data_IF_397678358272
#
_entry.id   IF_397678358272
#
_cell.length_a   1.000
_cell.length_b   1.000
_cell.length_c   1.000
_cell.angle_alpha   90.00
_cell.angle_beta   90.00
_cell.angle_gamma   90.00
#
_symmetry.space_group_name_H-M   'P 1'
#
loop_
_entity.id
_entity.type
_entity.pdbx_description
1 polymer ?
#
# COMPACT_ATOMS: atom_id res chain seq x y z
N UNK A 1 -2.35 -19.59 3.63
CA UNK A 1 -2.00 -20.59 4.45
C UNK A 1 -2.34 -21.50 3.62
N UNK A 2 -1.40 -22.61 4.13
CA UNK A 2 -1.62 -24.26 3.82
C UNK A 2 -2.41 -24.82 4.24
N UNK A 3 -2.53 -24.29 5.36
CA UNK A 3 -4.19 -24.82 6.23
C UNK A 3 -4.23 -23.43 7.48
N UNK A 4 -5.82 -24.11 7.57
CA UNK A 4 -7.20 -22.67 8.42
C UNK A 4 -7.04 -21.37 7.83
N UNK A 5 -7.65 -20.34 8.50
CA UNK A 5 -7.46 -19.04 8.50
C UNK A 5 -6.52 -18.15 8.77
N UNK A 6 -6.19 -17.42 7.68
CA UNK A 6 -5.03 -15.65 8.45
C UNK A 6 -5.57 -14.68 7.85
N UNK A 7 -4.76 -13.53 8.70
CA UNK A 7 -5.51 -12.54 8.35
C UNK A 7 -5.10 -11.87 6.94
N UNK A 8 -5.99 -11.36 6.58
CA UNK A 8 -6.23 -10.81 5.07
C UNK A 8 -5.32 -9.48 4.85
N UNK A 9 -4.87 -9.51 3.92
CA UNK A 9 -3.96 -8.04 3.19
C UNK A 9 -4.11 -7.59 1.55
N UNK A 10 -4.70 -6.80 1.67
CA UNK A 10 -4.99 -6.03 0.49
C UNK A 10 -3.69 -5.10 0.21
N UNK A 11 -2.79 -5.90 -1.50
CA UNK A 11 -2.00 -5.03 -1.90
C UNK A 11 -2.24 -4.49 -3.35
N UNK A 12 -1.91 -2.94 -3.07
CA UNK A 12 -1.89 -2.32 -4.09
C UNK A 12 -0.62 -1.56 -4.43
N UNK A 13 -0.59 -2.37 -6.17
CA UNK A 13 0.43 -1.63 -6.74
C UNK A 13 1.12 -0.20 -7.46
N UNK A 14 1.93 -0.42 -8.12
CA UNK A 14 2.63 1.16 -8.28
C UNK A 14 1.98 1.08 -9.77
N UNK A 15 2.31 2.06 -10.32
CA UNK A 15 1.90 2.69 -11.69
C UNK A 15 1.76 1.82 -12.74
N UNK A 16 2.98 0.64 -12.87
CA UNK A 16 3.12 -0.34 -13.57
C UNK A 16 1.96 -1.57 -13.53
N UNK A 17 1.05 -1.37 -12.01
CA UNK A 17 -0.12 -2.33 -12.19
C UNK A 17 0.13 -3.45 -11.77
N UNK A 18 -0.73 -4.70 -11.87
CA UNK A 18 -0.40 -5.74 -11.64
C UNK A 18 0.34 -6.59 -12.44
N UNK A 19 1.56 -7.17 -12.16
CA UNK A 19 2.59 -7.67 -13.07
C UNK A 19 3.28 -8.41 -12.47
N UNK A 20 4.20 -9.64 -13.16
CA UNK A 20 4.74 -10.48 -12.42
C UNK A 20 5.60 -10.56 -10.89
N UNK A 21 6.13 -9.18 -10.82
CA UNK A 21 7.04 -8.87 -9.54
C UNK A 21 6.33 -8.45 -8.38
N UNK A 22 4.65 -7.82 -8.59
CA UNK A 22 4.13 -7.85 -7.64
C UNK A 22 3.36 -8.88 -7.63
N UNK A 23 2.94 -9.92 -8.05
CA UNK A 23 2.52 -11.22 -7.86
C UNK A 23 3.58 -11.83 -6.72
N UNK A 24 4.69 -12.14 -7.05
CA UNK A 24 5.48 -12.59 -6.34
C UNK A 24 5.31 -12.24 -5.21
N UNK A 25 5.64 -10.67 -4.97
CA UNK A 25 5.90 -10.15 -3.41
C UNK A 25 4.33 -10.67 -2.91
N UNK A 26 3.19 -10.55 -3.69
CA UNK A 26 2.06 -11.03 -2.61
C UNK A 26 2.10 -12.67 -2.58
N UNK A 27 2.82 -13.67 -3.36
CA UNK A 27 3.18 -14.50 -2.87
C UNK A 27 4.01 -15.46 -1.46
N UNK A 28 5.12 -14.17 -1.48
CA UNK A 28 6.15 -14.23 -0.54
C UNK A 28 5.47 -13.26 1.00
N UNK A 29 4.46 -13.00 0.70
CA UNK A 29 3.18 -12.33 2.03
C UNK A 29 2.83 -13.67 2.59
N UNK A 30 1.57 -14.31 1.17
CA UNK A 30 1.21 -15.00 1.49
C UNK A 30 1.85 -16.94 2.58
N UNK A 31 3.71 -17.18 2.09
CA UNK A 31 4.29 -17.79 2.55
C UNK A 31 4.50 -17.46 3.90
N UNK A 32 4.52 -16.04 4.40
CA UNK A 32 4.74 -15.73 5.46
C UNK A 32 3.33 -15.44 6.91
N UNK A 33 2.27 -16.53 6.03
CA UNK A 33 1.17 -16.67 6.97
C UNK A 33 0.11 -15.49 6.74
N UNK A 34 0.31 -15.20 5.75
CA UNK A 34 -1.42 -14.23 5.40
C UNK A 34 -2.24 -14.64 4.20
N UNK A 35 -3.33 -14.27 4.28
CA UNK A 35 -4.68 -14.40 2.79
C UNK A 35 -4.13 -12.96 2.37
N UNK A 36 -3.88 -13.10 1.19
CA UNK A 36 -3.12 -12.13 0.44
C UNK A 36 -3.99 -11.83 -1.04
N UNK A 37 -4.72 -10.88 -1.42
CA UNK A 37 -5.18 -10.16 -2.34
C UNK A 37 -4.47 -9.33 -3.19
N UNK A 38 -3.92 -9.48 -4.32
CA UNK A 38 -3.06 -8.39 -5.10
C UNK A 38 -3.85 -8.11 -6.12
N UNK A 39 -4.48 -6.83 -6.31
CA UNK A 39 -5.18 -6.32 -7.62
C UNK A 39 -4.48 -5.45 -8.11
N UNK A 40 -5.52 -5.37 -9.63
CA UNK A 40 -5.14 -4.41 -10.59
C UNK A 40 -5.71 -3.52 -10.17
N UNK A 41 -5.65 -2.27 -10.22
CA UNK A 41 -6.13 -0.88 -10.05
C UNK A 41 -6.73 -0.28 -11.09
N UNK A 42 -6.18 -0.67 -12.34
CA UNK A 42 -6.70 -0.24 -13.77
C UNK A 42 -7.87 -1.20 -14.17
N UNK A 43 -8.25 -2.18 -13.39
CA UNK A 43 -9.52 -3.42 -13.90
C UNK A 43 -10.36 -2.63 -14.82
N UNK A 44 -11.07 -1.86 -14.58
CA UNK A 44 -12.59 -0.84 -15.27
C UNK A 44 -11.79 -0.52 -16.50
N UNK A 45 -10.50 -0.12 -16.90
CA UNK A 45 -10.23 0.21 -18.26
C UNK A 45 -9.19 -0.87 -18.93
N UNK A 46 -8.51 -1.44 -18.56
CA UNK A 46 -7.15 -2.48 -19.17
C UNK A 46 -7.24 -3.60 -17.88
N UNK A 47 -7.03 -4.71 -18.62
CA UNK A 47 -6.66 -6.64 -17.82
C UNK A 47 -5.40 -6.40 -17.78
N UNK A 48 -4.66 -6.69 -16.65
CA UNK A 48 -3.21 -7.18 -16.81
C UNK A 48 -2.89 -8.10 -17.74
N UNK A 49 -2.13 -7.76 -17.44
CA UNK A 49 -0.30 -7.29 -17.45
C UNK A 49 -1.36 -5.34 -18.00
N UNK A 50 -0.77 -4.68 -17.18
CA UNK A 50 -0.99 -3.00 -18.05
C UNK A 50 -0.04 -2.27 -18.07
N UNK A 51 1.45 -2.92 -18.27
CA UNK A 51 2.62 -2.35 -18.53
C UNK A 51 3.25 -3.50 -19.18
N UNK A 52 3.12 -3.93 -20.50
CA UNK A 52 4.01 -4.12 -21.25
C UNK A 52 4.99 -4.67 -21.02
N UNK A 53 5.89 -4.23 -20.88
CA UNK A 53 7.51 -3.81 -20.26
C UNK A 53 7.61 -4.22 -18.92
N UNK A 54 6.73 -4.59 -18.19
CA UNK A 54 6.73 -4.28 -16.25
C UNK A 54 7.01 -2.87 -16.36
N UNK A 55 8.15 -2.79 -15.10
CA UNK A 55 8.35 -1.47 -15.14
C UNK A 55 9.50 -1.11 -15.55
N UNK A 56 9.96 -1.44 -17.11
CA UNK A 56 10.79 -0.99 -17.99
C UNK A 56 10.00 0.17 -18.86
N UNK A 57 8.56 -0.18 -19.19
CA UNK A 57 7.22 0.45 -19.73
C UNK A 57 7.53 1.90 -19.34
N UNK A 58 7.63 2.78 -20.05
CA UNK A 58 8.03 4.14 -20.27
C UNK A 58 6.36 4.97 -19.15
N UNK A 59 6.26 5.72 -17.92
CA UNK A 59 5.55 5.83 -17.87
C UNK A 59 4.60 7.01 -18.14
N UNK A 60 4.92 7.89 -18.88
CA UNK A 60 4.27 8.55 -19.99
C UNK A 60 3.00 7.54 -20.51
N UNK A 61 3.22 7.03 -20.97
CA UNK A 61 1.80 5.71 -21.56
C UNK A 61 1.49 5.08 -20.72
N UNK A 62 1.49 5.34 -19.35
CA UNK A 62 0.76 5.10 -18.04
C UNK A 62 -0.05 5.97 -17.15
N UNK A 63 0.40 7.23 -17.45
CA UNK A 63 -0.58 8.42 -17.18
C UNK A 63 -1.65 8.01 -17.48
N UNK A 64 -2.18 8.31 -18.53
CA UNK A 64 -4.23 8.04 -19.08
C UNK A 64 -4.85 7.08 -17.86
N UNK A 65 -4.11 5.83 -17.48
CA UNK A 65 -4.69 4.74 -17.10
C UNK A 65 -4.54 5.27 -15.70
N UNK A 66 -3.43 6.43 -14.86
CA UNK A 66 -3.47 6.81 -13.82
C UNK A 66 -4.39 7.61 -13.57
N UNK A 67 -4.72 8.69 -14.22
CA UNK A 67 -5.72 9.88 -14.34
C UNK A 67 -6.73 9.52 -13.96
N UNK A 68 -7.29 8.01 -14.19
CA UNK A 68 -8.73 6.99 -14.46
C UNK A 68 -9.21 7.03 -12.73
N UNK A 69 -7.80 6.95 -11.98
CA UNK A 69 -7.99 6.52 -10.38
C UNK A 69 -7.91 8.08 -9.68
N UNK A 70 -9.00 8.39 -8.79
CA UNK A 70 -9.26 9.50 -7.57
C UNK A 70 -9.99 8.86 -6.35
N UNK A 71 -9.58 9.82 -5.63
CA UNK A 71 -10.25 9.26 -4.22
C UNK A 71 -11.58 9.00 -4.34
N UNK A 72 -12.40 9.01 -4.52
CA UNK A 72 -13.64 8.12 -5.13
C UNK A 72 -13.47 6.70 -5.42
N UNK A 73 -12.38 6.51 -6.86
CA UNK A 73 -12.51 5.11 -6.86
C UNK A 73 -11.82 4.47 -6.31
N UNK A 74 -10.80 4.89 -5.13
CA UNK A 74 -10.13 4.08 -3.97
C UNK A 74 -10.73 3.92 -3.12
N UNK A 75 -11.82 4.52 -2.50
CA UNK A 75 -13.35 4.04 -1.83
C UNK A 75 -13.73 3.32 -2.61
N UNK A 76 -14.28 3.08 -3.18
CA UNK A 76 -15.41 2.37 -4.09
C UNK A 76 -14.66 1.12 -4.34
N UNK A 77 -13.07 0.98 -4.63
CA UNK A 77 -12.50 -0.54 -4.81
C UNK A 77 -11.97 -1.05 -3.71
N UNK A 78 -11.68 -0.22 -2.73
CA UNK A 78 -11.10 -0.63 -1.32
C UNK A 78 -12.33 -1.49 -0.92
N UNK A 79 -13.77 -1.22 -0.74
CA UNK A 79 -14.97 -1.66 0.27
C UNK A 79 -15.16 -2.88 -0.88
N UNK A 80 -15.46 -2.50 -2.40
CA UNK A 80 -15.36 -3.74 -3.17
C UNK A 80 -14.32 -5.46 -2.75
N UNK A 81 -13.17 -4.63 -3.09
CA UNK A 81 -11.80 -5.62 -2.68
C UNK A 81 -11.78 -6.54 -1.12
N UNK A 82 -12.52 -5.04 -0.05
CA UNK A 82 -12.15 -6.07 1.08
C UNK A 82 -13.38 -6.69 1.35
N UNK A 83 -14.87 -6.47 0.27
CA UNK A 83 -15.60 -7.56 0.65
C UNK A 83 -15.81 -8.83 0.03
N UNK A 84 -14.58 -8.69 -1.20
CA UNK A 84 -14.46 -10.00 -1.79
C UNK A 84 -13.71 -10.77 -1.09
N UNK A 85 -12.39 -9.92 -0.24
CA UNK A 85 -11.35 -10.88 0.60
C UNK A 85 -12.12 -11.43 1.60
N UNK A 86 -13.36 -10.76 2.35
CA UNK A 86 -13.39 -11.48 3.62
C UNK A 86 -14.83 -12.43 3.24
N UNK A 87 -15.39 -12.61 2.09
CA UNK A 87 -16.12 -13.76 1.63
C UNK A 87 -14.81 -15.31 1.30
N UNK A 88 -13.67 -15.01 1.11
CA UNK A 88 -12.78 -16.29 0.94
C UNK A 88 -12.61 -17.34 2.39
N UNK A 89 -12.64 -18.44 2.10
CA UNK A 89 -12.48 -19.11 3.64
C UNK A 89 -11.19 -19.11 3.89
N UNK A 90 -10.11 -19.05 3.60
CA UNK A 90 -8.61 -18.63 4.03
C UNK A 90 -8.36 -17.32 5.26
N UNK A 91 -9.33 -16.49 5.06
CA UNK A 91 -10.24 -15.27 5.56
C UNK A 91 -10.32 -15.06 7.12
N UNK A 92 -9.82 -14.93 8.11
CA UNK A 92 -9.89 -14.96 9.17
C UNK A 92 -10.69 -13.95 9.69
N UNK A 93 -12.05 -13.83 9.66
CA UNK A 93 -13.14 -12.64 9.73
C UNK A 93 -13.02 -11.96 11.09
N UNK A 94 -12.60 -12.69 12.32
CA UNK A 94 -12.35 -12.12 13.61
C UNK A 94 -11.43 -11.86 13.79
N UNK A 95 -10.53 -11.37 12.90
CA UNK A 95 -9.20 -10.71 12.96
C UNK A 95 -8.75 -9.61 11.73
N UNK A 96 -8.98 -8.48 12.10
CA UNK A 96 -8.13 -7.31 11.53
C UNK A 96 -7.61 -7.54 10.41
N UNK A 97 -7.69 -7.12 9.19
CA UNK A 97 -6.50 -7.17 7.99
C UNK A 97 -5.52 -6.11 7.25
N UNK A 98 -4.99 -6.26 6.89
CA UNK A 98 -3.77 -5.35 6.78
C UNK A 98 -4.19 -4.48 4.88
N UNK A 99 -3.52 -3.75 4.53
CA UNK A 99 -3.70 -3.20 3.53
C UNK A 99 -1.96 -2.08 3.37
N UNK A 100 -1.50 -2.56 1.95
CA UNK A 100 -0.12 -1.92 1.94
C UNK A 100 -0.15 -1.47 0.24
N UNK A 101 0.89 -0.37 -0.11
CA UNK A 101 0.62 -0.46 -0.96
C UNK A 101 1.87 0.54 -1.80
N UNK A 102 2.28 0.29 -2.84
CA UNK A 102 3.55 0.92 -3.24
C UNK A 102 3.41 1.95 -4.47
N UNK A 103 4.27 3.50 -4.51
CA UNK A 103 4.63 4.13 -5.09
C UNK A 103 2.69 5.12 -5.11
N UNK A 104 1.98 5.19 -6.64
CA UNK A 104 0.32 5.75 -6.05
C UNK A 104 -0.78 4.90 -4.79
N UNK A 105 0.13 3.72 -5.49
CA UNK A 105 -0.57 2.45 -4.07
C UNK A 105 -0.94 2.74 -2.38
N UNK A 106 0.33 3.92 -2.39
CA UNK A 106 0.30 4.32 -1.19
C UNK A 106 -0.53 5.06 -0.30
N UNK A 107 -1.28 5.49 -1.29
CA UNK A 107 -2.38 6.65 -1.18
C UNK A 107 -3.59 5.78 -1.39
N UNK A 108 -3.62 4.90 -1.64
CA UNK A 108 -4.50 3.87 -1.78
C UNK A 108 -4.82 3.29 -0.66
N UNK A 109 -3.61 2.82 -0.27
CA UNK A 109 -3.86 1.77 1.00
C UNK A 109 -4.30 2.65 2.21
N UNK A 110 -3.50 3.67 2.32
CA UNK A 110 -4.43 5.01 2.96
C UNK A 110 -5.67 5.36 2.95
N UNK A 111 -6.36 5.43 2.07
CA UNK A 111 -7.98 5.50 1.54
C UNK A 111 -8.99 4.22 1.90
N UNK A 112 -7.96 3.07 1.79
CA UNK A 112 -8.54 1.81 2.42
C UNK A 112 -9.15 1.36 3.84
N UNK A 113 -7.89 2.06 4.92
CA UNK A 113 -7.92 2.35 5.94
C UNK A 113 -9.64 3.07 6.51
N UNK A 114 -9.62 4.23 5.76
CA UNK A 114 -10.69 5.15 5.91
C UNK A 114 -11.99 4.50 5.40
N UNK A 115 -12.21 3.68 4.59
CA UNK A 115 -13.13 3.25 3.25
C UNK A 115 -13.80 2.03 4.11
N UNK A 116 -12.91 1.36 5.17
CA UNK A 116 -13.20 -0.10 6.20
C UNK A 116 -12.71 0.34 7.19
N UNK A 117 -12.69 1.34 7.88
CA UNK A 117 -12.08 1.76 9.32
C UNK A 117 -11.93 -0.01 10.57
N UNK A 118 -13.49 -0.84 10.50
CA UNK A 118 -13.45 -1.90 11.41
C UNK A 118 -13.15 -3.01 10.98
N UNK A 119 -12.44 -2.64 9.56
CA UNK A 119 -11.76 -4.08 8.97
C UNK A 119 -10.36 -3.75 9.49
N UNK A 120 -9.96 -3.24 8.98
CA UNK A 120 -8.57 -2.25 8.69
C UNK A 120 -7.40 -2.16 10.29
N UNK A 121 -6.96 -3.32 10.57
CA UNK A 121 -6.22 -2.54 11.27
C UNK A 121 -4.41 -2.27 11.34
N UNK A 122 -3.66 -2.65 10.04
CA UNK A 122 -2.60 -2.13 9.31
C UNK A 122 -2.77 -1.39 8.00
N UNK A 123 -1.55 -0.59 7.83
CA UNK A 123 -1.84 0.31 6.40
C UNK A 123 -0.02 0.49 6.69
N UNK A 124 0.51 -0.12 5.47
CA UNK A 124 2.12 0.45 4.95
C UNK A 124 1.83 0.66 3.89
N UNK A 125 2.54 2.00 3.19
CA UNK A 125 2.90 3.03 2.50
C UNK A 125 4.43 2.51 1.94
N UNK A 126 4.72 1.98 0.81
CA UNK A 126 6.65 2.31 0.49
C UNK A 126 6.74 3.26 -1.13
N UNK A 127 7.54 4.08 -0.64
CA UNK A 127 7.88 5.38 -2.00
C UNK A 127 6.12 5.81 -2.12
N UNK A 128 5.32 6.26 -0.89
CA UNK A 128 3.78 7.10 -1.76
C UNK A 128 4.20 8.34 -2.47
N UNK A 129 5.30 8.86 -2.08
CA UNK A 129 5.79 9.67 -2.91
C UNK A 129 4.87 11.69 -2.33
N UNK A 130 4.34 12.56 -3.27
CA UNK A 130 4.02 13.53 -2.38
C UNK A 130 2.16 12.75 -2.51
N UNK A 131 1.85 11.83 -2.70
CA UNK A 131 0.54 11.60 -2.78
C UNK A 131 -0.25 11.28 -1.45
N UNK A 132 0.89 11.08 -0.49
CA UNK A 132 -0.03 11.21 0.99
C UNK A 132 -0.23 12.22 2.14
N UNK A 133 0.27 13.21 1.64
CA UNK A 133 0.18 14.39 2.26
C UNK A 133 -0.35 15.58 0.54
N UNK A 134 -1.55 15.93 0.85
CA UNK A 134 -2.36 17.13 0.11
C UNK A 134 -2.69 17.93 0.73
N UNK A 135 -2.52 19.11 -0.09
CA UNK A 135 -3.39 20.60 0.13
C UNK A 135 -5.23 20.15 0.33
N UNK A 136 -5.84 19.15 0.30
CA UNK A 136 -7.21 18.84 -0.35
C UNK A 136 -8.06 18.57 0.91
N UNK A 137 -8.94 18.71 1.27
CA UNK A 137 -9.90 18.20 2.38
C UNK A 137 -9.89 16.86 2.36
N UNK A 138 -9.85 15.76 1.81
CA UNK A 138 -10.10 14.47 0.94
C UNK A 138 -7.98 14.02 1.52
N UNK A 139 -7.06 14.52 1.68
CA UNK A 139 -5.69 14.22 1.78
C UNK A 139 -5.49 13.02 2.57
N UNK A 140 -4.89 11.96 1.66
CA UNK A 140 -5.04 10.67 2.28
C UNK A 140 -4.55 10.84 3.93
N UNK A 141 -3.73 11.07 4.52
CA UNK A 141 -2.83 11.44 5.91
C UNK A 141 -3.98 11.38 6.75
N UNK A 142 -5.35 12.96 6.25
CA UNK A 142 -5.99 13.73 7.00
C UNK A 142 -7.18 12.73 6.95
N UNK A 143 -7.88 11.56 6.20
CA UNK A 143 -9.00 10.46 6.08
C UNK A 143 -8.01 9.15 6.84
N UNK A 144 -6.99 9.28 6.81
CA UNK A 144 -6.18 7.91 7.84
C UNK A 144 -5.94 8.23 9.65
N UNK A 145 -6.14 9.71 9.45
CA UNK A 145 -6.01 9.75 11.17
C UNK A 145 -7.23 9.45 11.86
N UNK A 146 -8.63 9.87 10.67
CA UNK A 146 -9.61 9.37 11.38
C UNK A 146 -10.07 7.90 11.78
N UNK A 147 -9.17 6.89 11.42
CA UNK A 147 -9.11 5.32 11.42
C UNK A 147 -8.32 4.82 13.13
N UNK A 148 -8.48 3.46 13.11
CA UNK A 148 -7.94 3.20 14.28
C UNK A 148 -6.54 2.23 14.22
N UNK A 149 -5.84 2.29 12.60
CA UNK A 149 -5.44 1.56 11.79
C UNK A 149 -3.53 1.90 12.13
N UNK A 150 -2.94 0.99 12.79
CA UNK A 150 -1.23 1.04 12.56
C UNK A 150 -0.44 1.92 11.32
N UNK A 151 0.62 2.46 11.75
CA UNK A 151 0.49 3.21 10.05
C UNK A 151 2.13 2.74 10.45
N UNK A 152 2.99 2.09 8.71
CA UNK A 152 4.70 2.56 8.49
C UNK A 152 4.54 2.68 7.00
N UNK A 153 5.01 3.95 6.88
CA UNK A 153 5.55 5.20 6.05
C UNK A 153 6.64 4.97 5.76
N UNK A 154 7.16 4.31 4.40
CA UNK A 154 8.59 4.05 4.18
C UNK A 154 9.27 5.11 2.89
N UNK A 155 9.72 6.12 3.37
CA UNK A 155 9.69 7.70 2.67
C UNK A 155 11.29 7.46 1.22
N UNK A 156 10.86 7.39 0.42
CA UNK A 156 11.81 7.34 -0.39
C UNK A 156 12.90 8.32 -0.46
N UNK A 157 14.07 9.01 -0.45
CA UNK A 157 15.28 9.94 -0.25
C UNK A 157 14.77 10.61 -1.11
N UNK A 158 14.72 10.47 -2.38
CA UNK A 158 14.62 11.40 -3.31
C UNK A 158 12.67 12.27 -3.37
N UNK A 159 11.78 11.19 -2.46
CA UNK A 159 10.63 11.84 -2.48
C UNK A 159 10.45 12.83 -1.36
N UNK A 160 11.23 12.32 -0.29
CA UNK A 160 11.36 13.32 1.09
C UNK A 160 12.41 14.76 0.67
N UNK A 161 13.13 14.52 -0.36
CA UNK A 161 14.08 15.88 -0.92
C UNK A 161 12.96 16.81 -2.00
N UNK A 162 12.37 16.24 -2.47
CA UNK A 162 11.09 17.37 -3.16
C UNK A 162 9.72 17.57 -2.03
N UNK A 163 9.75 17.13 -0.84
CA UNK A 163 9.07 17.44 -0.31
C UNK A 163 9.31 16.74 1.17
N UNK A 164 10.71 18.09 1.85
CA UNK A 164 10.81 17.84 2.99
C UNK A 164 10.14 17.92 4.17
N UNK A 165 8.59 18.22 4.40
CA UNK A 165 7.97 18.27 5.34
C UNK A 165 6.62 17.67 5.60
N UNK A 166 6.30 16.90 4.39
CA UNK A 166 5.73 15.56 4.57
C UNK A 166 5.92 14.47 5.36
N UNK A 167 7.00 14.07 5.54
CA UNK A 167 7.44 13.67 6.93
C UNK A 167 7.18 13.75 8.06
N UNK A 168 7.00 14.82 8.64
CA UNK A 168 6.65 15.87 9.69
C UNK A 168 5.36 15.48 9.62
N UNK A 169 4.94 16.41 8.99
CA UNK A 169 2.88 16.49 8.57
C UNK A 169 2.71 15.11 9.17
N UNK A 170 3.09 14.06 8.30
CA UNK A 170 2.32 12.88 8.67
C UNK A 170 2.60 12.63 10.18
N UNK A 171 3.88 12.37 10.60
CA UNK A 171 4.50 12.11 12.27
C UNK A 171 3.10 12.82 12.89
N UNK A 172 3.41 13.98 12.81
CA UNK A 172 2.46 15.38 13.40
C UNK A 172 0.80 14.72 13.46
N UNK A 173 0.17 14.58 12.40
CA UNK A 173 -0.73 14.32 12.38
C UNK A 173 -1.58 13.34 12.83
N UNK A 174 -0.57 11.83 12.70
CA UNK A 174 -0.92 10.53 13.68
C UNK A 174 -0.64 10.39 14.84
N UNK A 175 0.27 11.64 15.56
CA UNK A 175 0.38 11.66 16.81
C UNK A 175 -0.98 12.51 17.24
N UNK A 176 -0.93 13.47 16.84
CA UNK A 176 -2.72 14.24 17.44
C UNK A 176 -3.39 13.22 16.89
N UNK A 177 -3.57 12.36 16.58
CA UNK A 177 -4.92 11.34 16.51
C UNK A 177 -4.83 10.04 17.55
N UNK A 178 -3.76 10.22 18.22
CA UNK A 178 -2.92 8.89 19.24
C UNK A 178 -2.73 7.35 18.42
N UNK A 179 -2.33 7.83 16.95
CA UNK A 179 -2.20 6.24 16.17
C UNK A 179 -0.55 6.01 16.56
N UNK A 180 -0.42 4.36 16.29
CA UNK A 180 0.86 4.21 16.19
C UNK A 180 1.60 4.19 14.77
N UNK A 181 2.38 4.87 14.67
CA UNK A 181 3.06 4.69 13.16
C UNK A 181 4.45 5.41 13.41
N UNK A 182 5.14 4.45 12.05
CA UNK A 182 6.37 4.75 12.12
C UNK A 182 6.68 5.26 10.90
N UNK A 183 7.44 6.25 10.45
CA UNK A 183 7.36 7.13 9.45
C UNK A 183 9.04 7.14 9.24
N UNK A 184 9.39 7.09 8.54
CA UNK A 184 11.15 6.64 8.00
C UNK A 184 11.06 6.91 6.77
N UNK A 185 12.55 7.60 6.76
CA UNK A 185 13.30 7.96 4.94
C UNK A 185 14.36 7.01 5.16
N UNK A 186 14.33 6.37 3.94
CA UNK A 186 14.99 5.02 3.25
C UNK A 186 15.99 5.70 2.34
N UNK A 187 17.55 5.72 2.18
CA UNK A 187 18.52 6.01 1.70
C UNK A 187 17.98 5.04 0.52
N UNK A 188 17.38 5.24 -0.53
CA UNK A 188 16.63 4.87 -1.46
C UNK A 188 15.96 5.68 -2.51
N UNK A 189 15.75 5.32 -3.75
CA UNK A 189 15.23 6.48 -5.09
C UNK A 189 13.68 5.50 -4.68
N UNK A 190 12.74 6.45 -5.35
CA UNK A 190 11.81 6.18 -5.38
C UNK A 190 11.69 5.00 -6.74
N UNK A 191 10.38 3.93 -5.94
CA UNK A 191 10.72 2.53 -6.56
C UNK A 191 11.77 1.26 -6.29
N UNK A 192 12.12 1.42 -4.71
CA UNK A 192 13.33 0.78 -4.48
C UNK A 192 12.88 -0.61 -3.94
N UNK A 193 11.43 -1.15 -3.85
CA UNK A 193 11.31 -2.29 -2.88
C UNK A 193 10.94 -3.35 -4.78
N UNK A 194 9.62 -2.95 -5.96
CA UNK A 194 10.02 -4.22 -6.89
C UNK A 194 10.84 -4.53 -7.08
N UNK A 195 10.86 -5.86 -7.23
CA UNK A 195 12.18 -6.16 -7.58
C UNK A 195 12.46 -5.95 -9.32
N UNK A 196 11.50 -6.13 -10.33
CA UNK A 196 11.77 -5.72 -11.28
C UNK A 196 12.51 -4.50 -11.90
N UNK A 197 12.21 -3.35 -10.88
CA UNK A 197 12.00 -1.63 -10.85
C UNK A 197 13.94 -2.03 -11.08
N UNK A 198 14.31 -0.66 -12.16
CA UNK A 198 15.56 -0.46 -12.53
C UNK A 198 16.51 0.76 -11.37
N UNK A 199 15.48 0.60 -9.96
CA UNK A 199 15.80 1.02 -8.77
C UNK A 199 16.01 0.14 -7.75
N UNK A 200 15.18 -0.73 -8.23
CA UNK A 200 15.51 -1.97 -6.68
C UNK A 200 16.84 -1.56 -6.09
N UNK A 201 16.49 -2.38 -4.66
CA UNK A 201 17.76 -2.24 -3.61
C UNK A 201 17.72 -3.47 -2.53
N UNK A 202 17.67 -4.41 -2.78
CA UNK A 202 17.59 -5.71 -2.01
C UNK A 202 17.67 -5.40 -0.34
N UNK A 203 19.15 -4.82 -0.09
CA UNK A 203 19.09 -4.27 1.58
C UNK A 203 17.99 -3.61 2.17
N UNK A 204 17.51 -2.63 1.35
CA UNK A 204 16.49 -1.81 1.85
C UNK A 204 15.53 -2.39 1.64
N UNK A 205 14.63 -3.01 0.22
CA UNK A 205 13.63 -3.66 0.58
C UNK A 205 13.32 -4.83 1.74
N UNK A 206 14.54 -5.63 1.89
CA UNK A 206 14.45 -6.67 3.17
C UNK A 206 14.38 -5.74 4.38
N UNK A 207 15.16 -4.37 4.71
CA UNK A 207 14.37 -3.68 5.99
C UNK A 207 12.87 -3.27 5.92
N UNK A 208 12.58 -2.86 4.84
CA UNK A 208 10.92 -2.68 4.84
C UNK A 208 10.17 -4.00 4.96
N UNK A 209 10.23 -4.93 4.36
CA UNK A 209 9.84 -6.13 4.58
C UNK A 209 9.63 -6.82 6.08
N UNK A 210 10.75 -6.03 6.91
CA UNK A 210 11.20 -6.46 7.83
C UNK A 210 10.38 -5.95 9.14
N UNK A 211 10.08 -4.24 8.74
CA UNK A 211 8.98 -3.62 9.19
C UNK A 211 7.45 -3.75 9.30
N UNK A 212 7.16 -4.13 7.80
CA UNK A 212 5.84 -4.40 7.58
C UNK A 212 5.25 -5.78 7.81
N UNK A 213 5.93 -6.91 8.20
CA UNK A 213 6.12 -7.93 9.32
C UNK A 213 6.09 -8.02 10.70
N UNK A 214 6.70 -6.42 11.22
CA UNK A 214 7.11 -6.37 12.59
C UNK A 214 5.16 -5.32 12.25
N UNK A 215 4.86 -4.34 11.60
CA UNK A 215 3.71 -4.27 11.83
C UNK A 215 2.37 -5.25 11.79
N UNK A 216 2.66 -6.07 10.85
CA UNK A 216 1.73 -6.87 11.02
C UNK A 216 0.65 -7.91 11.76
N UNK A 217 2.29 -8.45 12.42
CA UNK A 217 2.65 -9.03 13.50
C UNK A 217 2.11 -8.95 14.88
N UNK A 218 2.25 -7.26 15.20
CA UNK A 218 1.36 -6.67 16.16
C UNK A 218 -0.27 -6.23 16.13
N UNK A 219 -0.39 -5.87 14.84
CA UNK A 219 -1.48 -5.17 14.69
C UNK A 219 -3.03 -5.91 13.82
N UNK A 220 -2.26 -7.25 13.33
CA UNK A 220 -3.15 -8.33 12.83
C UNK A 220 -3.68 -9.88 13.64
N UNK A 221 -2.92 -9.18 14.94
CA UNK A 221 -2.32 -10.38 15.70
C UNK A 221 -4.23 -10.91 16.76
#
# INVERSE_FOLDING_TARGET
PSTGTAPGVLVWPDIFGLRPAIRQMGKRLAESGYSVLVVNPFYRTQKAPTAAQGAATPIPQLLPLAQTLNATTHVTDAKAFIGWLDQQPSVAKNRRIGTQGYCMGGAMAFRTAYAVPDRVGAVASFHGGNGLVTTMPDSPHLQAATTKAQFLVAVAQNDDMQAPTEKTVMKETFAKAGLPAEVEVYAAMHGWCPPDSGVYSEPLAEKAWSRLLALYGKALA
#
